data_IF_664934321583
#
_entry.id   IF_664934321583
#
_cell.length_a   1.000
_cell.length_b   1.000
_cell.length_c   1.000
_cell.angle_alpha   90.00
_cell.angle_beta   90.00
_cell.angle_gamma   90.00
#
_symmetry.space_group_name_H-M   'P 1'
#
loop_
_entity.id
_entity.type
_entity.pdbx_description
1 polymer ?
#
# COMPACT_ATOMS: atom_id res chain seq x y z
N UNK A 1 16.03 -5.30 -1.21
CA UNK A 1 14.68 -5.03 -0.40
C UNK A 1 14.23 -6.19 0.86
N UNK A 2 14.14 -6.28 1.69
CA UNK A 2 13.52 -7.76 2.61
C UNK A 2 11.95 -7.83 2.65
N UNK A 3 11.59 -9.25 1.77
CA UNK A 3 10.22 -9.95 2.06
C UNK A 3 9.31 -9.23 3.00
N UNK A 4 9.75 -8.76 4.19
CA UNK A 4 9.18 -8.90 5.38
C UNK A 4 8.55 -7.22 5.48
N UNK A 5 9.92 -6.72 5.18
CA UNK A 5 9.58 -5.07 5.14
C UNK A 5 8.77 -4.86 3.79
N UNK A 6 9.09 -5.39 2.71
CA UNK A 6 7.81 -5.16 1.41
C UNK A 6 6.25 -5.52 1.51
N UNK A 7 6.01 -6.37 2.63
CA UNK A 7 4.52 -6.92 3.06
C UNK A 7 4.09 -6.04 3.81
N UNK A 8 5.21 -5.32 5.28
CA UNK A 8 4.47 -4.47 5.73
C UNK A 8 4.09 -3.25 5.36
N UNK A 9 5.61 -2.59 4.31
CA UNK A 9 4.91 -1.13 3.41
C UNK A 9 4.32 -1.73 2.97
N UNK A 10 3.33 -2.83 2.23
CA UNK A 10 2.12 -2.88 1.58
C UNK A 10 0.80 -3.41 2.42
N UNK A 11 1.02 -2.73 3.86
CA UNK A 11 -0.39 -3.33 4.91
C UNK A 11 -0.92 -4.68 4.43
N UNK A 12 -0.27 -5.33 4.39
CA UNK A 12 -0.13 -6.68 4.28
C UNK A 12 0.51 -7.94 5.42
N UNK A 13 0.51 -7.45 6.95
CA UNK A 13 0.87 -7.72 7.91
C UNK A 13 0.10 -8.68 8.20
N UNK A 14 -1.15 -9.62 7.92
CA UNK A 14 -1.53 -10.94 8.08
C UNK A 14 -0.67 -11.71 7.28
N UNK A 15 -0.05 -11.23 5.82
CA UNK A 15 0.69 -12.52 4.81
C UNK A 15 1.60 -12.35 5.88
N UNK A 16 2.30 -11.39 6.81
CA UNK A 16 3.38 -11.72 6.95
C UNK A 16 3.64 -13.03 8.20
N UNK A 17 2.36 -12.43 9.07
CA UNK A 17 2.08 -13.69 10.26
C UNK A 17 1.55 -15.29 9.99
N UNK A 18 1.20 -15.13 8.56
CA UNK A 18 0.70 -16.53 7.61
C UNK A 18 1.96 -17.09 6.82
N UNK A 19 2.89 -16.42 6.51
CA UNK A 19 4.51 -17.27 6.00
C UNK A 19 5.12 -17.53 7.22
N UNK A 20 5.32 -16.92 8.14
CA UNK A 20 5.70 -17.35 10.04
C UNK A 20 4.90 -18.52 10.00
N UNK A 21 3.99 -18.63 10.09
CA UNK A 21 3.32 -19.92 9.95
C UNK A 21 3.80 -21.09 9.52
N UNK A 22 3.50 -21.25 8.41
CA UNK A 22 3.68 -21.77 6.80
C UNK A 22 5.16 -22.36 6.92
N UNK A 23 5.98 -21.04 7.27
CA UNK A 23 7.37 -21.41 7.25
C UNK A 23 8.06 -22.64 8.59
N UNK A 24 6.94 -22.34 9.02
CA UNK A 24 7.70 -22.71 10.41
C UNK A 24 6.70 -24.43 10.32
N UNK A 25 6.12 -24.48 9.55
CA UNK A 25 5.62 -25.93 9.44
C UNK A 25 6.63 -26.89 8.51
N UNK A 26 7.10 -26.18 7.61
CA UNK A 26 8.31 -26.59 7.30
C UNK A 26 9.25 -26.65 7.28
N UNK A 27 10.09 -26.09 8.20
CA UNK A 27 10.74 -26.52 9.36
C UNK A 27 11.11 -27.55 10.22
N UNK A 28 10.02 -27.64 10.49
CA UNK A 28 9.12 -28.76 11.62
C UNK A 28 9.38 -30.13 10.47
N UNK A 29 9.16 -30.31 9.56
CA UNK A 29 9.39 -31.35 8.76
C UNK A 29 11.36 -31.41 7.91
N UNK A 30 12.07 -30.54 8.54
CA UNK A 30 12.85 -31.08 7.99
C UNK A 30 13.28 -29.92 6.76
N UNK A 31 12.45 -29.36 6.13
CA UNK A 31 12.54 -28.65 5.02
C UNK A 31 13.04 -26.74 5.16
N UNK A 32 14.30 -26.63 4.51
CA UNK A 32 14.39 -25.43 4.47
C UNK A 32 13.06 -24.94 2.70
N UNK A 33 12.95 -23.50 3.30
CA UNK A 33 12.03 -23.23 2.35
C UNK A 33 12.13 -21.94 1.94
N UNK A 34 12.48 -21.17 0.98
CA UNK A 34 12.17 -19.55 0.96
C UNK A 34 11.41 -18.87 1.26
N UNK A 35 11.08 -18.10 1.84
CA UNK A 35 9.74 -17.52 2.30
C UNK A 35 8.93 -16.56 0.98
N UNK A 36 9.91 -16.69 -0.24
CA UNK A 36 8.92 -15.84 -1.27
C UNK A 36 8.62 -17.10 -1.99
N UNK A 37 8.75 -18.31 -1.81
CA UNK A 37 7.97 -19.46 -2.23
C UNK A 37 7.11 -19.77 -1.87
N UNK A 38 6.90 -19.12 -0.61
CA UNK A 38 5.63 -19.69 0.19
C UNK A 38 4.46 -18.71 -0.14
N UNK A 39 4.65 -17.58 -0.51
CA UNK A 39 3.53 -16.90 -1.06
C UNK A 39 2.61 -17.33 -2.21
N UNK A 40 1.56 -17.66 -1.80
CA UNK A 40 0.42 -17.92 -2.61
C UNK A 40 0.81 -16.95 -4.10
N UNK A 41 -0.06 -17.29 -4.72
CA UNK A 41 -0.13 -16.62 -6.15
C UNK A 41 -0.40 -15.42 -6.32
N UNK A 42 -2.13 -14.99 -5.38
CA UNK A 42 -2.85 -14.35 -5.19
C UNK A 42 -2.11 -13.22 -4.20
N UNK A 43 -1.21 -13.55 -3.06
CA UNK A 43 -0.74 -12.72 -2.33
C UNK A 43 0.52 -12.13 -3.29
N UNK A 44 1.57 -12.89 -4.21
CA UNK A 44 2.42 -11.79 -4.91
C UNK A 44 1.89 -11.44 -5.79
N UNK A 45 0.51 -11.51 -6.62
CA UNK A 45 0.00 -10.36 -7.45
C UNK A 45 -0.23 -9.35 -6.57
N UNK A 46 -1.31 -9.16 -5.43
CA UNK A 46 -1.40 -8.36 -4.48
C UNK A 46 -0.48 -7.42 -4.10
N UNK A 47 0.80 -7.98 -4.10
CA UNK A 47 2.18 -7.07 -3.49
C UNK A 47 2.85 -6.68 -4.55
N UNK A 48 2.40 -7.16 -6.09
CA UNK A 48 3.31 -6.53 -6.81
C UNK A 48 2.34 -5.31 -7.33
N UNK A 49 0.99 -5.77 -7.69
CA UNK A 49 0.27 -4.13 -7.59
C UNK A 49 -0.05 -2.94 -6.56
N UNK A 50 0.01 -3.62 -5.49
CA UNK A 50 0.81 -2.64 -3.80
C UNK A 50 2.29 -1.96 -4.53
N UNK A 51 2.70 -2.54 -4.63
CA UNK A 51 4.19 -1.65 -4.67
C UNK A 51 4.43 -0.74 -6.27
N UNK A 52 3.36 -1.25 -6.98
CA UNK A 52 3.36 -0.43 -8.78
C UNK A 52 2.60 0.73 -8.48
N UNK A 53 2.04 1.26 -7.74
CA UNK A 53 0.95 1.99 -6.89
C UNK A 53 1.88 2.80 -6.02
N UNK A 54 2.21 2.35 -4.91
CA UNK A 54 3.37 3.12 -4.49
C UNK A 54 4.51 3.81 -5.09
N UNK A 55 4.79 2.57 -6.09
CA UNK A 55 6.01 3.77 -7.15
C UNK A 55 5.42 4.59 -7.66
N UNK A 56 4.67 4.55 -8.86
CA UNK A 56 4.20 5.28 -9.61
C UNK A 56 3.75 6.61 -8.93
N UNK A 57 3.62 6.50 -7.46
CA UNK A 57 2.44 7.87 -6.52
C UNK A 57 3.40 8.33 -5.77
N UNK A 58 5.00 7.72 -5.55
CA UNK A 58 5.72 8.39 -4.89
C UNK A 58 5.62 8.10 -3.01
N UNK A 59 5.04 7.09 -2.78
CA UNK A 59 4.62 6.89 -1.58
C UNK A 59 5.41 6.03 -1.42
N UNK A 60 5.86 5.78 0.38
CA UNK A 60 6.27 4.88 1.02
C UNK A 60 5.72 3.66 2.23
N UNK A 61 4.01 4.14 1.87
CA UNK A 61 3.13 2.96 2.68
C UNK A 61 2.18 3.14 2.05
N UNK A 62 1.44 1.62 2.15
CA UNK A 62 -0.22 1.27 2.14
C UNK A 62 -1.24 2.30 2.87
N UNK A 63 -0.88 3.05 3.94
CA UNK A 63 -1.63 3.74 4.25
C UNK A 63 -1.58 5.64 3.73
N UNK A 64 -0.21 5.56 3.26
CA UNK A 64 -0.24 6.76 2.13
C UNK A 64 -0.79 6.96 0.84
N UNK A 65 -0.36 5.42 0.69
CA UNK A 65 -2.04 5.13 -0.70
C UNK A 65 -3.68 5.75 -0.25
N UNK A 66 -3.67 4.75 0.53
CA UNK A 66 -5.33 4.55 0.80
C UNK A 66 -5.39 6.15 1.31
N UNK A 67 -4.21 7.29 2.27
CA UNK A 67 -5.15 8.41 2.52
C UNK A 67 -4.64 9.52 1.52
N UNK A 68 -3.50 8.99 0.40
CA UNK A 68 -3.99 9.74 -0.95
C UNK A 68 -5.34 9.27 -2.17
N UNK A 69 -5.97 8.12 -1.75
CA UNK A 69 -6.94 7.76 -3.01
C UNK A 69 -8.22 8.62 -1.86
N UNK A 70 -8.16 8.63 -0.46
CA UNK A 70 -9.30 9.23 -0.06
C UNK A 70 -9.24 10.78 0.03
N UNK A 71 -7.64 11.65 -0.16
CA UNK A 71 -8.13 12.73 -0.46
C UNK A 71 -8.20 13.23 -1.69
N UNK A 72 -7.89 12.36 -3.05
CA UNK A 72 -8.47 12.44 -4.22
C UNK A 72 -10.10 12.75 -4.00
N UNK A 73 -10.87 11.45 -3.46
CA UNK A 73 -12.62 11.81 -3.61
C UNK A 73 -12.72 12.53 -2.47
N UNK A 74 -12.55 13.33 -2.06
CA UNK A 74 -12.99 14.06 -1.05
C UNK A 74 -12.67 15.49 -2.00
N UNK A 75 -11.27 16.27 -2.13
CA UNK A 75 -11.02 17.05 -2.63
C UNK A 75 -12.17 17.08 -4.15
N UNK A 76 -12.02 16.26 -5.06
CA UNK A 76 -13.07 16.28 -6.13
C UNK A 76 -14.49 16.42 -5.84
N UNK A 77 -15.23 16.15 -4.28
CA UNK A 77 -16.08 15.98 -3.98
C UNK A 77 -16.30 18.01 -3.80
N UNK A 78 -15.49 18.20 -3.10
CA UNK A 78 -15.33 19.48 -2.37
C UNK A 78 -15.10 20.81 -2.93
N UNK A 79 -14.03 20.43 -4.52
CA UNK A 79 -13.78 21.41 -4.87
C UNK A 79 -14.47 21.56 -6.55
N UNK A 80 -14.93 20.55 -7.11
CA UNK A 80 -15.32 20.08 -8.09
C UNK A 80 -14.19 19.61 -9.40
N UNK A 81 -12.54 19.56 -8.93
CA UNK A 81 -11.76 19.38 -9.65
C UNK A 81 -11.71 18.02 -10.12
N UNK A 82 -11.21 17.99 -11.60
CA UNK A 82 -11.38 16.13 -11.85
C UNK A 82 -10.43 15.38 -11.04
N UNK A 83 -11.05 14.14 -11.02
CA UNK A 83 -10.23 13.19 -10.20
C UNK A 83 -9.10 12.58 -10.64
N UNK A 84 -8.96 12.76 -12.21
CA UNK A 84 -7.83 12.29 -13.06
C UNK A 84 -6.79 13.51 -13.10
N UNK A 85 -7.00 14.66 -12.43
CA UNK A 85 -6.09 15.70 -12.46
C UNK A 85 -5.48 15.45 -10.50
N UNK A 86 -6.42 15.59 -9.57
CA UNK A 86 -5.91 15.09 -8.75
C UNK A 86 -4.82 14.37 -8.00
N UNK A 87 -5.18 12.58 -9.24
CA UNK A 87 -4.49 11.81 -8.71
C UNK A 87 -2.89 11.39 -9.52
N UNK A 88 -2.70 12.89 -10.11
CA UNK A 88 -1.66 13.42 -10.43
C UNK A 88 -0.34 13.67 -9.36
N UNK A 89 -1.22 14.59 -8.74
CA UNK A 89 -0.99 15.62 -7.39
C UNK A 89 -0.12 14.89 -6.29
N UNK A 90 0.83 15.05 -6.16
CA UNK A 90 1.47 14.56 -4.49
C UNK A 90 0.91 14.50 -3.28
N UNK A 91 1.16 13.59 -2.22
CA UNK A 91 0.03 13.49 -1.08
C UNK A 91 0.28 15.01 -0.50
N UNK A 92 1.31 15.48 -0.38
CA UNK A 92 1.45 16.56 0.08
C UNK A 92 0.94 17.88 -0.19
N UNK A 93 0.86 17.60 -1.35
CA UNK A 93 -0.31 19.12 -2.11
C UNK A 93 -1.59 18.70 -2.12
N UNK A 94 -1.98 17.71 -1.85
CA UNK A 94 -3.63 17.12 -1.89
C UNK A 94 -3.77 17.37 0.00
N UNK A 95 -2.60 17.27 0.77
CA UNK A 95 -3.16 17.34 2.06
C UNK A 95 -3.55 18.93 2.30
N UNK A 96 -2.05 19.95 1.72
CA UNK A 96 -2.63 21.18 1.75
C UNK A 96 -3.97 21.58 1.17
N UNK A 97 -4.04 20.78 0.00
CA UNK A 97 -5.51 21.58 -0.21
C UNK A 97 -6.53 21.20 0.25
N UNK A 98 -6.92 20.49 1.04
CA UNK A 98 -7.45 19.53 2.39
C UNK A 98 -7.77 20.90 3.27
N UNK A 99 -6.73 21.14 3.90
CA UNK A 99 -6.00 21.80 4.72
C UNK A 99 -7.04 23.38 4.22
N UNK A 100 -6.68 23.76 3.29
CA UNK A 100 -7.73 25.09 2.70
C UNK A 100 -8.90 25.19 2.72
N UNK A 101 -9.73 23.54 2.16
CA UNK A 101 -10.73 23.50 2.16
C UNK A 101 -11.39 23.68 3.68
N UNK A 102 -10.68 22.80 4.32
CA UNK A 102 -11.53 23.06 5.90
C UNK A 102 -11.00 24.20 6.56
N UNK A 103 -10.21 25.10 5.69
CA UNK A 103 -9.89 26.51 6.67
C UNK A 103 -11.32 27.39 6.02
N UNK A 104 -11.92 27.30 5.30
CA UNK A 104 -12.98 27.91 4.81
C UNK A 104 -14.51 27.78 5.72
N UNK A 105 -14.55 27.09 6.25
CA UNK A 105 -15.55 26.62 7.29
C UNK A 105 -15.56 27.22 8.69
#
# INVERSE_FOLDING_TARGET
MNLHQALCSSGMEQVVHSLAFRAGVFHRLGLEVDEAKLLTSSERLNLQWIQSQLNVKKLSSADELAEHDRLVVLLHRETGESQSWLQKLPLPRLRKMMDAVESRW
#
